data_IF_098583464510
#
_entry.id   IF_098583464510
#
_cell.length_a   1.000
_cell.length_b   1.000
_cell.length_c   1.000
_cell.angle_alpha   90.00
_cell.angle_beta   90.00
_cell.angle_gamma   90.00
#
_symmetry.space_group_name_H-M   'P 1'
#
loop_
_entity.id
_entity.type
_entity.pdbx_description
1 polymer ?
#
# COMPACT_ATOMS: atom_id res chain seq x y z
N UNK A 1 12.84 6.75 -32.70
CA UNK A 1 11.57 6.90 -31.61
C UNK A 1 11.67 6.80 -30.48
N UNK A 2 12.44 7.32 -29.45
CA UNK A 2 12.83 6.91 -27.73
C UNK A 2 11.92 6.68 -27.49
N UNK A 3 11.60 5.66 -26.79
CA UNK A 3 10.73 4.83 -25.76
C UNK A 3 10.74 5.69 -24.79
N UNK A 4 10.28 6.55 -24.49
CA UNK A 4 10.30 7.07 -22.96
C UNK A 4 9.74 6.06 -21.94
N UNK A 5 11.02 5.12 -21.21
CA UNK A 5 10.85 4.39 -20.56
C UNK A 5 10.37 5.44 -19.15
N UNK A 6 8.84 4.89 -18.53
CA UNK A 6 8.26 6.01 -17.56
C UNK A 6 9.16 5.26 -16.49
N UNK A 7 9.93 5.84 -15.88
CA UNK A 7 10.50 5.73 -14.34
C UNK A 7 9.56 6.08 -13.27
N UNK A 8 9.76 4.74 -12.12
CA UNK A 8 8.69 4.99 -11.25
C UNK A 8 9.03 6.41 -10.50
N UNK A 9 7.94 7.00 -10.08
CA UNK A 9 7.71 8.12 -9.32
C UNK A 9 7.39 8.42 -7.86
N UNK A 10 7.36 7.07 -6.98
CA UNK A 10 6.76 6.85 -6.03
C UNK A 10 7.10 5.43 -5.43
N UNK A 11 7.19 5.27 -4.34
CA UNK A 11 7.15 3.77 -3.43
C UNK A 11 5.98 3.66 -2.36
N UNK A 12 5.91 2.38 -2.11
CA UNK A 12 5.21 1.60 -1.12
C UNK A 12 5.90 0.04 -0.65
N UNK A 13 5.60 0.03 0.81
CA UNK A 13 6.00 -0.06 1.96
C UNK A 13 4.76 -1.66 1.65
N UNK A 14 4.82 -2.39 1.37
CA UNK A 14 3.90 -3.60 1.82
C UNK A 14 4.44 -4.50 2.87
N UNK A 15 4.35 -3.96 4.68
CA UNK A 15 5.06 -4.44 5.74
C UNK A 15 3.95 -5.56 5.72
N UNK A 16 4.55 -6.65 6.12
CA UNK A 16 3.92 -8.28 6.15
C UNK A 16 4.17 -8.63 7.62
N UNK A 17 3.58 -8.59 8.90
CA UNK A 17 3.87 -9.08 9.93
C UNK A 17 3.29 -10.56 10.46
N UNK A 18 4.29 -11.18 10.71
CA UNK A 18 3.99 -13.02 11.18
C UNK A 18 3.37 -12.84 12.47
N UNK A 19 3.76 -12.16 13.54
CA UNK A 19 2.88 -12.31 14.97
C UNK A 19 2.14 -11.46 14.86
N UNK A 20 1.09 -11.30 16.21
CA UNK A 20 0.43 -12.73 16.75
C UNK A 20 -0.20 -12.89 15.47
N UNK A 21 -0.65 -12.84 14.07
CA UNK A 21 -1.07 -13.49 13.02
C UNK A 21 -0.89 -12.78 11.82
N UNK A 22 -0.64 -13.52 10.94
CA UNK A 22 0.12 -12.95 9.55
C UNK A 22 -0.89 -11.62 8.98
N UNK A 23 -0.94 -10.53 9.13
CA UNK A 23 -1.33 -9.51 8.73
C UNK A 23 -0.38 -8.54 7.68
N UNK A 24 -1.10 -7.33 6.87
CA UNK A 24 -0.29 -6.56 6.53
C UNK A 24 -0.66 -4.87 7.27
N UNK A 25 0.25 -4.03 7.38
CA UNK A 25 -0.39 -3.20 7.56
C UNK A 25 -0.98 -2.24 6.57
N UNK A 26 -2.21 -1.78 6.49
CA UNK A 26 -2.70 -0.43 5.86
C UNK A 26 -2.78 0.89 6.52
N UNK A 27 -3.13 1.52 6.16
CA UNK A 27 -2.86 3.21 6.30
C UNK A 27 -4.79 3.98 6.06
N UNK A 28 -4.91 4.41 6.76
CA UNK A 28 -6.57 5.44 6.05
C UNK A 28 -5.93 6.79 5.76
N UNK A 29 -5.29 7.11 5.21
CA UNK A 29 -5.19 8.63 4.65
C UNK A 29 -6.19 9.56 4.92
N UNK A 30 -5.89 10.67 5.36
CA UNK A 30 -6.84 11.63 6.37
C UNK A 30 -7.19 12.41 4.43
N UNK A 31 -8.18 12.95 5.01
CA UNK A 31 -9.34 13.64 3.77
C UNK A 31 -8.78 14.68 3.74
N UNK A 32 -8.22 15.31 2.32
CA UNK A 32 -7.96 16.18 1.68
C UNK A 32 -8.60 16.64 0.95
N UNK A 33 -8.75 18.02 -0.08
CA UNK A 33 -9.36 17.92 -1.38
C UNK A 33 -8.62 17.62 -2.36
N UNK A 34 -7.60 18.63 -1.77
CA UNK A 34 -6.46 18.62 -2.91
C UNK A 34 -5.94 17.20 -3.15
N UNK A 35 -5.60 15.82 -2.34
CA UNK A 35 -5.45 14.85 -2.70
C UNK A 35 -6.13 13.57 -3.30
N UNK A 36 -6.64 13.10 -4.86
CA UNK A 36 -6.85 12.55 -5.14
C UNK A 36 -7.23 10.83 -4.62
N UNK A 37 -6.18 10.82 -3.81
CA UNK A 37 -6.04 9.47 -2.85
C UNK A 37 -7.06 9.60 -1.48
N UNK A 38 -7.42 11.27 -1.28
CA UNK A 38 -7.93 11.28 -0.04
C UNK A 38 -9.25 10.48 0.62
N UNK A 39 -8.41 10.37 1.83
CA UNK A 39 -9.76 8.86 2.59
C UNK A 39 -9.71 7.84 1.69
N UNK A 40 -8.33 7.26 1.23
CA UNK A 40 -7.98 5.86 0.86
C UNK A 40 -7.54 5.08 1.96
N UNK A 41 -7.79 3.67 1.62
CA UNK A 41 -6.77 2.65 2.43
C UNK A 41 -5.53 2.46 1.62
N UNK A 42 -4.42 2.69 2.17
CA UNK A 42 -3.20 2.43 1.16
C UNK A 42 -2.03 1.84 1.84
N UNK A 43 -0.81 1.52 1.90
CA UNK A 43 0.28 1.20 2.40
C UNK A 43 1.11 2.15 2.58
N UNK A 44 1.47 2.63 3.77
CA UNK A 44 2.99 3.35 3.37
C UNK A 44 3.91 3.86 2.48
N UNK A 45 3.57 5.37 2.09
CA UNK A 45 4.20 5.11 0.92
C UNK A 45 4.43 6.59 0.35
N UNK A 46 5.00 7.01 -0.59
CA UNK A 46 4.37 7.99 -1.40
C UNK A 46 5.58 8.54 -2.39
N UNK A 47 5.62 9.44 -2.83
CA UNK A 47 6.33 10.29 -4.12
C UNK A 47 8.22 10.47 -3.50
N UNK A 48 9.07 10.17 -5.01
CA UNK A 48 10.20 10.25 -4.72
C UNK A 48 10.60 11.69 -4.33
N UNK A 49 11.08 12.31 -2.98
CA UNK A 49 12.05 13.53 -2.75
C UNK A 49 13.36 13.46 -4.05
N UNK A 50 13.70 14.31 -4.31
CA UNK A 50 15.14 14.61 -4.82
C UNK A 50 16.12 14.59 -4.06
N UNK A 51 16.23 14.23 -2.30
CA UNK A 51 17.24 13.87 -1.53
C UNK A 51 17.26 12.24 -1.35
N UNK A 52 15.81 11.53 -1.90
CA UNK A 52 15.90 10.16 -2.09
C UNK A 52 16.91 9.70 -2.89
N UNK A 53 17.81 8.89 -2.13
CA UNK A 53 18.89 8.24 -3.53
C UNK A 53 18.43 7.27 -4.51
N UNK A 54 17.20 6.70 -4.10
CA UNK A 54 16.84 5.74 -5.04
C UNK A 54 14.94 5.25 -4.52
N UNK A 55 14.33 4.71 -4.91
CA UNK A 55 12.58 4.16 -4.61
C UNK A 55 12.70 3.53 -3.24
N UNK A 56 13.72 2.47 -2.92
CA UNK A 56 13.48 1.87 -1.58
C UNK A 56 14.02 3.42 -0.51
N UNK A 57 14.60 4.05 -0.40
CA UNK A 57 15.19 5.58 0.29
C UNK A 57 13.98 5.70 0.52
N UNK A 58 12.77 6.15 -0.88
CA UNK A 58 11.34 7.18 -0.22
C UNK A 58 10.90 5.81 0.12
N UNK A 59 10.33 4.46 0.07
CA UNK A 59 10.05 3.90 0.85
C UNK A 59 10.20 3.45 2.27
N UNK A 60 11.24 3.60 2.31
CA UNK A 60 11.71 3.55 3.98
C UNK A 60 11.78 4.85 4.84
N UNK A 61 11.55 6.46 4.14
CA UNK A 61 11.62 7.35 4.49
C UNK A 61 10.49 7.81 5.05
N UNK A 62 9.52 7.55 4.10
CA UNK A 62 7.24 7.88 4.03
C UNK A 62 7.42 6.60 5.43
N UNK A 63 7.75 5.47 4.92
CA UNK A 63 7.09 4.92 6.34
C UNK A 63 7.63 5.10 7.58
N UNK A 64 8.69 5.85 7.99
CA UNK A 64 9.09 6.70 9.10
C UNK A 64 8.12 7.81 9.04
N UNK A 65 7.97 8.13 8.49
CA UNK A 65 7.56 9.90 8.69
C UNK A 65 6.24 9.05 9.06
N UNK A 66 5.16 8.49 8.19
CA UNK A 66 3.87 8.32 8.51
C UNK A 66 3.60 6.94 9.77
N UNK A 67 4.44 6.61 9.94
CA UNK A 67 3.80 5.13 10.89
C UNK A 67 5.16 5.17 12.52
N UNK A 68 6.35 6.11 11.82
CA UNK A 68 7.23 5.52 12.92
C UNK A 68 8.27 4.17 13.38
N UNK A 69 7.44 3.35 12.00
CA UNK A 69 8.39 2.40 11.72
C UNK A 69 9.40 2.66 10.58
N UNK A 70 10.83 1.82 11.59
CA UNK A 70 11.81 1.87 11.43
C UNK A 70 12.18 0.56 10.67
N UNK A 71 11.80 0.95 9.21
CA UNK A 71 12.35 -0.90 8.64
C UNK A 71 13.63 -0.80 7.42
N UNK A 72 14.29 -1.94 7.64
CA UNK A 72 15.65 -2.15 7.51
C UNK A 72 16.00 -2.97 6.43
N UNK A 73 16.78 -3.17 5.73
CA UNK A 73 17.15 -3.46 4.25
C UNK A 73 17.15 -5.01 4.36
N UNK A 74 17.69 -5.89 5.76
CA UNK A 74 17.81 -7.30 5.75
C UNK A 74 16.19 -7.75 6.04
N UNK A 75 14.93 -6.95 5.90
CA UNK A 75 13.60 -7.08 6.29
C UNK A 75 13.25 -6.89 4.87
N UNK A 76 14.04 -6.40 3.64
CA UNK A 76 13.25 -6.67 2.46
C UNK A 76 13.16 -7.41 1.86
N UNK A 77 12.21 -8.48 1.74
CA UNK A 77 11.98 -9.64 1.42
C UNK A 77 12.18 -9.52 -0.08
N UNK A 78 10.92 -8.86 -1.15
CA UNK A 78 10.91 -8.31 -2.46
C UNK A 78 10.99 -6.95 -2.94
N UNK A 79 11.53 -6.56 -4.14
CA UNK A 79 10.92 -5.91 -4.98
C UNK A 79 10.16 -6.03 -6.24
N UNK A 80 8.81 -5.70 -5.91
CA UNK A 80 8.15 -5.98 -6.95
C UNK A 80 7.99 -5.20 -8.43
N UNK A 81 7.35 -6.03 -9.35
CA UNK A 81 7.50 -5.00 -10.63
C UNK A 81 6.72 -3.76 -10.53
N UNK A 82 6.65 -2.70 -10.97
CA UNK A 82 6.65 -1.44 -11.04
C UNK A 82 4.86 -1.43 -11.57
N UNK A 83 3.61 -0.64 -11.03
CA UNK A 83 2.45 -0.88 -10.92
C UNK A 83 1.86 0.53 -11.48
N UNK A 84 0.84 0.76 -12.14
CA UNK A 84 0.30 2.28 -11.81
C UNK A 84 -0.92 2.20 -10.88
N UNK A 85 -0.64 3.02 -10.38
CA UNK A 85 -1.47 3.68 -9.18
C UNK A 85 -1.99 4.67 -9.87
N UNK A 86 -3.73 4.88 -9.80
CA UNK A 86 -4.35 5.79 -10.37
C UNK A 86 -5.54 5.04 -11.63
N UNK A 87 -6.64 6.01 -12.12
CA UNK A 87 -7.26 5.03 -13.11
C UNK A 87 -7.97 6.53 -14.16
N UNK A 88 -7.63 7.76 -13.70
CA UNK A 88 -7.78 8.97 -14.60
C UNK A 88 -6.57 9.25 -15.23
N UNK A 89 -6.68 9.82 -16.70
CA UNK A 89 -5.56 10.38 -17.58
C UNK A 89 -4.52 11.48 -16.81
N UNK A 90 -4.70 12.08 -15.72
CA UNK A 90 -4.46 13.18 -15.09
C UNK A 90 -3.77 12.51 -14.03
N UNK A 91 -4.11 11.88 -13.07
CA UNK A 91 -3.74 11.58 -12.02
C UNK A 91 -2.73 10.06 -11.81
N UNK A 92 -1.86 9.57 -12.75
CA UNK A 92 -1.38 8.43 -12.99
C UNK A 92 -0.06 8.49 -12.49
N UNK A 93 0.00 7.28 -11.36
CA UNK A 93 1.67 7.34 -11.03
C UNK A 93 1.98 6.31 -10.79
N UNK A 94 3.30 5.83 -11.48
CA UNK A 94 4.09 4.95 -11.52
C UNK A 94 4.74 4.12 -10.18
N UNK A 95 3.94 3.24 -9.60
CA UNK A 95 4.56 2.97 -8.28
C UNK A 95 5.47 1.72 -8.26
N UNK A 96 6.97 2.55 -7.53
CA UNK A 96 7.65 0.56 -7.25
C UNK A 96 7.40 0.03 -5.85
N UNK A 97 6.33 -1.17 -6.10
CA UNK A 97 5.91 -1.52 -4.45
C UNK A 97 7.73 -2.64 -4.06
N UNK A 98 7.51 -2.66 -2.41
CA UNK A 98 8.05 -3.21 -1.99
C UNK A 98 7.63 -3.92 -0.43
N UNK A 99 8.05 -5.40 -0.39
CA UNK A 99 7.78 -6.53 0.50
C UNK A 99 8.28 -6.63 1.46
N UNK A 100 7.96 -5.97 2.46
CA UNK A 100 8.79 -6.03 3.95
C UNK A 100 8.15 -6.99 4.76
N UNK A 101 8.94 -8.36 5.29
CA UNK A 101 8.43 -9.00 6.49
C UNK A 101 9.02 -8.65 7.57
N UNK A 102 8.56 -8.41 8.75
CA UNK A 102 8.69 -8.12 10.37
C UNK A 102 8.24 -9.28 11.21
N UNK A 103 8.59 -9.45 11.87
CA UNK A 103 8.34 -10.54 12.97
C UNK A 103 6.61 -10.55 13.72
N UNK A 104 7.32 -9.30 14.62
CA UNK A 104 5.97 -8.41 15.05
C UNK A 104 5.20 -7.19 14.56
N UNK A 105 4.31 -6.71 15.66
CA UNK A 105 3.55 -5.54 15.12
C UNK A 105 4.41 -4.71 15.87
N UNK A 106 5.05 -3.31 15.27
CA UNK A 106 5.75 -2.47 16.31
C UNK A 106 4.79 -1.26 16.81
N UNK A 107 4.74 -1.00 17.75
CA UNK A 107 4.19 0.41 18.12
C UNK A 107 3.99 1.50 16.58
N UNK A 108 2.63 1.77 16.80
CA UNK A 108 2.78 3.31 15.78
C UNK A 108 2.40 4.18 16.40
N UNK A 109 3.30 5.76 15.83
CA UNK A 109 3.76 6.32 15.72
C UNK A 109 3.12 7.67 14.26
N UNK A 110 1.83 7.71 13.99
CA UNK A 110 0.89 8.51 13.45
C UNK A 110 1.23 9.37 13.29
N UNK A 111 1.42 9.80 11.65
CA UNK A 111 1.77 11.54 11.13
C UNK A 111 0.19 12.17 11.02
N UNK A 112 -0.57 12.36 11.90
CA UNK A 112 -1.70 13.03 12.00
C UNK A 112 -2.13 14.02 10.73
N UNK A 113 -1.18 14.94 10.52
CA UNK A 113 -1.67 15.47 9.11
C UNK A 113 -1.65 14.97 8.21
N UNK A 114 -1.48 13.12 7.65
CA UNK A 114 -1.41 12.30 6.59
C UNK A 114 -1.93 11.30 6.90
N UNK A 115 -2.26 10.70 8.08
CA UNK A 115 -2.73 9.49 8.09
C UNK A 115 -4.04 9.29 9.51
N UNK A 116 -5.10 8.99 9.08
CA UNK A 116 -5.99 9.40 9.85
C UNK A 116 -6.12 8.01 10.57
N UNK A 117 -6.23 7.08 10.54
CA UNK A 117 -5.98 5.71 10.92
C UNK A 117 -5.11 4.67 10.72
N UNK A 118 -4.75 3.80 11.39
CA UNK A 118 -3.94 2.38 10.57
C UNK A 118 -4.48 1.04 10.94
N UNK A 119 -4.19 0.04 10.54
CA UNK A 119 -4.96 -1.67 10.75
C UNK A 119 -3.89 -2.44 10.07
N UNK A 120 -3.94 -3.42 11.43
CA UNK A 120 -3.35 -4.30 10.90
C UNK A 120 -4.14 -5.66 10.15
N UNK A 121 -4.40 -5.96 8.78
CA UNK A 121 -5.77 -6.48 8.13
C UNK A 121 -4.68 -7.67 7.83
N UNK A 122 -5.38 -8.84 8.86
CA UNK A 122 -5.44 -9.93 9.30
C UNK A 122 -5.57 -10.79 7.47
N UNK A 123 -4.50 -11.94 7.07
CA UNK A 123 -4.54 -12.24 5.83
C UNK A 123 -5.38 -13.68 6.03
N UNK A 124 -5.74 -13.85 6.85
CA UNK A 124 -7.05 -15.41 6.90
C UNK A 124 -8.35 -14.15 6.68
N UNK A 125 -8.55 -13.20 6.95
CA UNK A 125 -10.08 -12.66 6.98
C UNK A 125 -10.04 -12.18 5.49
N UNK A 126 -8.92 -11.56 5.11
CA UNK A 126 -9.07 -10.77 3.94
C UNK A 126 -8.69 -12.31 2.07
N UNK A 127 -8.34 -13.00 2.63
CA UNK A 127 -8.81 -14.48 1.80
C UNK A 127 -9.96 -14.90 1.81
N UNK A 128 -11.00 -14.38 2.78
CA UNK A 128 -12.05 -15.05 2.73
C UNK A 128 -13.22 -14.48 1.76
N UNK A 129 -12.88 -15.21 0.33
CA UNK A 129 -13.95 -14.31 -0.55
C UNK A 129 -15.36 -13.91 -0.25
N UNK A 130 -16.06 -14.30 1.00
CA UNK A 130 -17.58 -14.20 1.85
C UNK A 130 -16.97 -12.56 1.93
N UNK A 131 -16.22 -12.37 2.71
CA UNK A 131 -15.88 -10.86 2.99
C UNK A 131 -15.98 -9.83 1.74
N UNK A 132 -15.38 -9.89 1.13
CA UNK A 132 -15.26 -9.26 -0.44
C UNK A 132 -16.76 -8.90 -0.73
N UNK A 133 -16.73 -7.22 -1.63
CA UNK A 133 -17.86 -6.74 -2.01
C UNK A 133 -17.74 -6.06 -3.33
N UNK A 134 -18.70 -6.34 -3.95
CA UNK A 134 -19.24 -5.52 -5.35
C UNK A 134 -19.09 -3.95 -5.44
N UNK A 135 -18.59 -2.92 -5.01
CA UNK A 135 -18.93 -1.15 -4.67
C UNK A 135 -18.86 -0.34 -5.84
N UNK A 136 -19.64 0.38 -5.81
CA UNK A 136 -19.41 1.24 -6.60
C UNK A 136 -18.40 2.65 -6.21
N UNK A 137 -17.22 2.12 -6.57
CA UNK A 137 -16.09 3.37 -6.10
C UNK A 137 -15.81 4.77 -6.84
N UNK A 138 -16.03 4.44 -8.31
CA UNK A 138 -15.95 5.74 -9.10
C UNK A 138 -17.89 5.72 -10.04
N UNK A 139 -17.90 6.80 -10.28
CA UNK A 139 -19.08 6.77 -11.30
C UNK A 139 -19.63 6.17 -12.25
N UNK A 140 -20.89 4.93 -12.30
CA UNK A 140 -21.30 4.05 -12.82
C UNK A 140 -20.07 2.71 -12.80
N UNK A 141 -19.52 2.76 -11.91
CA UNK A 141 -18.35 1.97 -12.09
C UNK A 141 -18.10 1.25 -10.73
N UNK A 142 -17.98 -0.27 -10.56
CA UNK A 142 -18.09 -1.49 -9.69
C UNK A 142 -16.77 -1.74 -9.40
N UNK A 143 -15.97 -1.71 -8.59
CA UNK A 143 -14.96 -2.54 -7.95
C UNK A 143 -15.20 -3.79 -6.77
N UNK A 144 -14.36 -4.53 -7.04
CA UNK A 144 -13.71 -5.44 -5.37
C UNK A 144 -13.18 -4.53 -4.41
N UNK A 145 -13.89 -4.72 -3.70
CA UNK A 145 -13.48 -4.27 -2.23
C UNK A 145 -14.06 -4.83 -1.03
N UNK A 146 -12.63 -4.68 0.21
CA UNK A 146 -12.90 -5.43 1.07
C UNK A 146 -13.65 -4.63 1.96
N UNK A 147 -14.41 -4.69 3.06
CA UNK A 147 -14.80 -3.49 3.96
C UNK A 147 -13.84 -3.38 4.95
N UNK A 148 -13.70 -2.43 5.42
CA UNK A 148 -12.57 -2.10 6.25
C UNK A 148 -12.81 -0.92 7.16
N UNK A 149 -13.07 -1.29 8.65
CA UNK A 149 -13.33 0.02 9.33
C UNK A 149 -14.70 0.75 8.73
N UNK A 150 -14.74 2.58 8.65
CA UNK A 150 -15.55 3.34 7.90
C UNK A 150 -15.51 3.15 6.53
N UNK A 151 -14.59 2.80 5.56
CA UNK A 151 -14.60 2.54 4.32
C UNK A 151 -14.49 1.56 3.09
N UNK A 152 -13.44 1.61 2.28
CA UNK A 152 -13.19 -0.04 1.78
C UNK A 152 -11.89 0.15 1.33
N UNK A 153 -11.10 -1.10 1.46
CA UNK A 153 -9.98 -1.54 0.79
C UNK A 153 -10.44 -1.58 -0.49
N UNK A 154 -9.88 -0.96 -1.70
CA UNK A 154 -9.97 -0.88 -3.11
C UNK A 154 -9.01 -0.73 -3.91
N UNK A 155 -9.16 -1.10 -5.06
CA UNK A 155 -8.31 -0.53 -5.88
C UNK A 155 -6.44 -1.08 -6.29
N UNK A 156 -5.61 -0.03 -5.99
CA UNK A 156 -4.40 -0.12 -6.09
C UNK A 156 -3.78 -1.17 -5.23
N UNK A 157 -3.89 -0.97 -3.92
CA UNK A 157 -3.66 -1.39 -2.42
C UNK A 157 -4.33 -2.99 -2.47
N UNK A 158 -5.64 -2.80 -3.02
CA UNK A 158 -6.51 -4.29 -2.77
C UNK A 158 -5.83 -5.40 -3.64
N UNK A 159 -5.65 -4.54 -5.21
CA UNK A 159 -4.76 -5.87 -6.30
C UNK A 159 -3.39 -5.97 -5.39
N UNK A 160 -3.02 -4.75 -5.24
CA UNK A 160 -1.49 -5.47 -4.71
C UNK A 160 -1.46 -6.75 -3.71
N UNK A 161 -2.15 -6.49 -2.73
CA UNK A 161 -2.31 -7.41 -1.71
C UNK A 161 -2.69 -8.66 -2.36
N UNK A 162 -3.82 -9.24 -3.34
CA UNK A 162 -4.16 -10.21 -4.25
C UNK A 162 -3.38 -10.99 -4.54
N UNK A 163 -1.78 -9.95 -4.97
CA UNK A 163 -0.82 -10.60 -6.24
C UNK A 163 -0.15 -11.05 -5.16
N UNK A 164 0.22 -10.77 -4.07
CA UNK A 164 1.22 -10.77 -3.24
C UNK A 164 0.82 -12.75 -2.70
N UNK A 165 -0.34 -12.58 -2.00
CA UNK A 165 -1.02 -13.60 -1.58
C UNK A 165 -1.18 -14.74 -2.62
N UNK A 166 -1.11 -14.73 -4.02
CA UNK A 166 -1.26 -15.47 -5.38
C UNK A 166 0.19 -16.18 -5.40
N UNK A 167 1.23 -15.12 -4.98
CA UNK A 167 2.68 -15.97 -5.44
C UNK A 167 2.73 -16.36 -3.96
N UNK A 168 2.69 -16.40 -2.78
CA UNK A 168 2.95 -17.31 -2.03
C UNK A 168 2.10 -18.83 -2.15
N UNK A 169 0.83 -18.55 -2.69
CA UNK A 169 0.25 -20.12 -2.93
C UNK A 169 1.14 -20.88 -4.07
N UNK A 170 1.51 -19.70 -4.93
CA UNK A 170 2.27 -20.94 -5.99
C UNK A 170 4.21 -21.23 -5.34
N UNK A 171 4.58 -20.76 -4.26
CA UNK A 171 5.63 -21.16 -3.78
C UNK A 171 5.29 -22.48 -2.34
N UNK A 172 4.40 -22.64 -2.43
CA UNK A 172 3.68 -24.21 -1.08
C UNK A 172 3.59 -25.10 -2.15
#
# INVERSE_FOLDING_TARGET
>A
MSISIKTASAAVAIIRSLVPSESFLVLRRVIHPEDPWSGHFSFPGGRKDAIDRDLLATCLRETREETGILLHTDQLQQRLPTETAGQRSQNHVLVEPFLFTIEDRPNLTLCPEEIQSACWLQVEKFQNPALHRSVEMLPGRLFPAYPLEDYYLWGFTYRLLLTILQMDKGLR
#
